data_IF_833213221316
#
_entry.id   IF_833213221316
#
_cell.length_a   1.000
_cell.length_b   1.000
_cell.length_c   1.000
_cell.angle_alpha   90.00
_cell.angle_beta   90.00
_cell.angle_gamma   90.00
#
_symmetry.space_group_name_H-M   'P 1'
#
loop_
_entity.id
_entity.type
_entity.pdbx_description
1 polymer ?
#
# COMPACT_ATOMS: atom_id res chain seq x y z
N UNK A 1 27.10 30.62 -18.07
CA UNK A 1 27.48 29.57 -16.74
C UNK A 1 28.46 28.74 -17.08
N UNK A 2 29.53 28.72 -15.90
CA UNK A 2 30.97 27.98 -16.11
C UNK A 2 30.13 26.33 -16.11
N UNK A 3 30.98 25.99 -16.62
CA UNK A 3 30.97 24.13 -16.37
C UNK A 3 31.00 24.03 -14.62
N UNK A 4 31.42 24.72 -13.94
CA UNK A 4 31.91 23.98 -12.17
C UNK A 4 30.40 24.52 -11.56
N UNK A 5 29.66 26.01 -11.99
CA UNK A 5 29.00 26.39 -11.65
C UNK A 5 27.91 25.29 -11.65
N UNK A 6 26.90 25.04 -13.20
CA UNK A 6 25.91 24.40 -13.59
C UNK A 6 26.34 22.99 -12.22
N UNK A 7 27.24 22.39 -12.28
CA UNK A 7 27.82 20.66 -11.77
C UNK A 7 27.72 21.26 -10.03
N UNK A 8 28.17 22.37 -9.29
CA UNK A 8 27.49 22.59 -8.10
C UNK A 8 26.02 22.84 -7.65
N UNK A 9 25.45 23.55 -8.87
CA UNK A 9 23.91 23.85 -8.34
C UNK A 9 23.42 22.60 -8.91
N UNK A 10 23.53 21.90 -9.92
CA UNK A 10 22.63 20.75 -10.54
C UNK A 10 21.91 19.67 -8.99
N UNK A 11 22.46 19.62 -7.88
CA UNK A 11 22.05 18.70 -6.99
C UNK A 11 21.58 19.41 -5.89
N UNK A 12 21.26 21.14 -5.49
CA UNK A 12 20.74 21.61 -5.47
C UNK A 12 19.30 21.81 -6.05
N UNK A 13 18.99 21.98 -7.16
CA UNK A 13 17.85 22.24 -8.03
C UNK A 13 17.21 20.61 -7.99
N UNK A 14 17.96 19.68 -7.66
CA UNK A 14 17.28 18.65 -8.06
C UNK A 14 16.66 18.29 -6.56
N UNK A 15 17.16 18.69 -5.20
CA UNK A 15 16.39 18.28 -4.21
C UNK A 15 15.49 19.10 -4.26
N UNK A 16 15.27 20.36 -4.59
CA UNK A 16 14.64 21.20 -4.82
C UNK A 16 13.28 20.81 -5.57
N UNK A 17 13.32 19.98 -6.58
CA UNK A 17 12.47 19.77 -7.58
C UNK A 17 11.93 18.04 -7.44
N UNK A 18 12.49 17.31 -6.52
CA UNK A 18 11.90 16.45 -6.39
C UNK A 18 11.51 15.78 -5.03
N UNK A 19 11.70 17.06 -4.12
CA UNK A 19 11.32 16.96 -2.75
C UNK A 19 10.56 17.90 -2.17
N UNK A 20 9.30 17.81 -2.50
CA UNK A 20 7.87 19.26 -2.19
C UNK A 20 8.33 19.58 -1.06
N UNK A 21 8.75 18.97 0.55
CA UNK A 21 8.78 18.86 1.98
C UNK A 21 10.61 19.00 2.15
N UNK A 22 10.66 19.57 2.96
CA UNK A 22 12.26 19.58 2.84
C UNK A 22 12.09 20.25 4.60
N UNK A 23 13.20 19.34 5.18
CA UNK A 23 13.35 19.70 6.65
C UNK A 23 14.87 19.65 7.13
N UNK A 24 15.51 20.23 8.16
CA UNK A 24 16.97 19.95 8.55
C UNK A 24 16.65 19.85 10.22
N UNK A 25 17.52 18.96 10.58
CA UNK A 25 17.71 18.84 11.66
C UNK A 25 19.41 19.03 12.10
N UNK A 26 20.00 19.64 12.98
CA UNK A 26 20.97 19.74 13.21
C UNK A 26 21.27 18.91 14.54
N UNK A 27 22.28 18.06 14.98
CA UNK A 27 22.42 17.38 15.67
C UNK A 27 24.19 17.45 16.45
N UNK A 28 23.96 17.45 17.54
CA UNK A 28 25.40 18.00 18.68
C UNK A 28 26.25 16.91 18.49
N UNK A 29 27.08 17.09 18.99
CA UNK A 29 27.79 15.54 19.22
C UNK A 29 27.45 14.92 20.56
N UNK A 30 26.82 13.41 19.90
CA UNK A 30 26.35 12.69 21.20
C UNK A 30 26.80 12.66 22.54
N UNK A 31 28.07 12.51 22.58
CA UNK A 31 29.48 12.54 23.61
C UNK A 31 30.76 12.58 22.89
N UNK A 32 31.34 12.39 23.85
CA UNK A 32 32.79 12.39 24.00
C UNK A 32 33.64 12.07 22.76
N UNK A 33 34.48 12.26 22.26
CA UNK A 33 35.05 11.81 20.71
C UNK A 33 35.58 10.15 20.95
N UNK A 34 36.44 10.13 22.33
CA UNK A 34 36.74 8.65 23.04
C UNK A 34 36.11 7.49 23.16
N UNK A 35 34.21 8.19 23.25
CA UNK A 35 33.38 7.01 23.42
C UNK A 35 32.69 6.81 22.19
N UNK A 36 32.79 7.88 21.33
CA UNK A 36 31.97 7.28 20.17
C UNK A 36 31.92 5.88 19.71
N UNK A 37 32.58 5.44 19.41
CA UNK A 37 33.24 3.74 19.40
C UNK A 37 31.92 2.84 19.84
N UNK A 38 31.91 3.61 21.30
CA UNK A 38 31.35 2.43 21.77
C UNK A 38 29.51 3.43 22.20
N UNK A 39 29.22 4.21 21.10
CA UNK A 39 28.21 4.95 21.61
C UNK A 39 26.62 4.23 22.22
N UNK A 40 26.16 2.53 21.53
CA UNK A 40 25.22 2.16 21.41
C UNK A 40 25.31 1.23 22.83
N UNK A 41 26.33 1.04 23.75
CA UNK A 41 26.59 0.37 25.01
C UNK A 41 26.78 1.48 26.65
N UNK A 42 26.64 2.93 26.04
CA UNK A 42 26.45 4.06 27.01
C UNK A 42 25.28 4.16 27.40
N UNK A 43 24.90 4.39 29.08
CA UNK A 43 24.26 4.49 29.64
C UNK A 43 23.57 6.06 28.84
N UNK A 44 22.28 6.06 29.26
CA UNK A 44 21.65 7.87 28.51
C UNK A 44 22.23 9.01 29.57
N UNK A 45 22.65 8.56 30.78
CA UNK A 45 23.43 9.59 31.33
C UNK A 45 24.69 10.03 30.70
N UNK A 46 25.49 9.31 30.02
CA UNK A 46 26.53 9.79 29.63
C UNK A 46 26.50 10.36 28.01
N UNK A 47 25.40 10.21 27.61
CA UNK A 47 25.14 11.03 26.32
C UNK A 47 24.48 12.78 26.46
N UNK A 48 24.69 13.25 26.36
CA UNK A 48 25.09 14.75 25.99
C UNK A 48 23.57 15.09 26.01
N UNK A 49 23.04 16.03 27.15
CA UNK A 49 21.46 15.98 27.07
C UNK A 49 21.12 16.95 26.00
N UNK A 50 21.48 17.86 25.22
CA UNK A 50 21.35 18.52 24.19
C UNK A 50 21.04 17.93 23.13
N UNK A 51 21.86 17.09 22.91
CA UNK A 51 22.69 15.44 21.87
C UNK A 51 20.38 15.33 22.03
N UNK A 52 20.15 14.53 23.30
CA UNK A 52 19.13 13.71 23.89
C UNK A 52 17.88 14.67 23.34
N UNK A 53 17.82 16.18 23.54
CA UNK A 53 16.92 16.78 23.67
C UNK A 53 16.37 17.32 21.93
N UNK A 54 17.58 17.31 20.74
CA UNK A 54 17.15 17.53 19.57
C UNK A 54 16.57 16.12 19.02
N UNK A 55 17.04 15.07 19.62
CA UNK A 55 16.69 13.92 19.17
C UNK A 55 15.33 13.53 19.02
N UNK A 56 14.46 13.89 20.77
CA UNK A 56 13.33 13.77 21.07
C UNK A 56 12.76 14.73 20.21
N UNK A 57 12.70 15.73 19.75
CA UNK A 57 12.39 16.92 19.13
C UNK A 57 12.30 15.82 17.55
N UNK A 58 13.31 15.53 17.19
CA UNK A 58 13.48 14.38 15.87
C UNK A 58 12.27 13.65 15.60
N UNK A 59 12.44 12.73 16.69
CA UNK A 59 11.53 11.70 16.88
C UNK A 59 10.68 12.12 16.76
N UNK A 60 9.88 12.97 17.59
CA UNK A 60 8.49 13.27 17.47
C UNK A 60 7.94 13.80 16.08
N UNK A 61 8.90 14.72 15.65
CA UNK A 61 8.66 15.13 14.28
C UNK A 61 8.54 13.60 13.68
N UNK A 62 9.14 12.85 13.30
CA UNK A 62 9.22 11.63 12.31
C UNK A 62 7.94 11.03 12.84
N UNK A 63 7.74 10.73 13.83
CA UNK A 63 6.45 9.90 14.31
C UNK A 63 5.00 10.70 14.19
N UNK A 64 4.91 12.11 14.07
CA UNK A 64 3.66 12.51 14.33
C UNK A 64 3.42 13.43 13.39
N UNK A 65 4.64 13.95 12.51
CA UNK A 65 4.62 15.11 11.38
C UNK A 65 4.68 13.93 9.97
N UNK A 66 5.61 12.86 9.94
CA UNK A 66 5.75 11.75 8.37
C UNK A 66 4.60 11.43 8.13
N UNK A 67 4.24 11.99 6.86
CA UNK A 67 2.95 11.60 6.23
C UNK A 67 2.82 9.88 5.71
N UNK A 68 1.69 9.55 5.72
CA UNK A 68 1.26 8.03 5.49
C UNK A 68 2.21 7.83 3.46
N UNK A 69 2.93 6.86 3.45
CA UNK A 69 3.64 6.68 1.88
C UNK A 69 2.14 6.72 1.27
N UNK A 70 2.15 7.68 -0.08
CA UNK A 70 1.00 7.67 -0.99
C UNK A 70 1.26 7.67 -2.37
N UNK A 71 0.25 6.93 -3.34
CA UNK A 71 0.66 7.10 -4.44
C UNK A 71 0.69 8.42 -5.17
N UNK A 72 0.81 8.92 -6.71
CA UNK A 72 0.67 10.36 -7.14
C UNK A 72 -0.87 10.89 -6.77
N UNK A 73 -1.81 9.58 -6.98
CA UNK A 73 -3.29 9.43 -7.30
C UNK A 73 -3.81 9.29 -6.17
N UNK A 74 -3.05 9.24 -4.65
CA UNK A 74 -3.77 9.42 -3.66
C UNK A 74 -3.90 8.07 -2.83
N UNK A 75 -3.50 7.06 -3.69
CA UNK A 75 -3.85 5.76 -2.72
C UNK A 75 -2.62 5.25 -1.63
N UNK A 76 -3.07 5.14 -0.67
CA UNK A 76 -2.37 4.28 -0.09
C UNK A 76 -1.33 3.45 -0.14
N UNK A 77 -0.01 3.55 0.30
CA UNK A 77 0.43 2.22 0.43
C UNK A 77 0.53 1.61 1.70
N UNK A 78 -0.21 -0.03 1.37
CA UNK A 78 -0.36 -0.31 2.26
C UNK A 78 1.10 -1.65 2.65
N UNK A 79 0.92 -2.57 3.61
CA UNK A 79 2.14 -3.47 3.60
C UNK A 79 1.97 -4.10 2.58
N UNK A 80 1.26 -5.32 2.03
CA UNK A 80 0.75 -5.75 0.55
C UNK A 80 1.57 -4.51 -0.40
N UNK A 81 1.06 -4.01 -0.80
CA UNK A 81 1.18 -2.90 -1.70
C UNK A 81 3.14 -2.82 -1.77
N UNK A 82 3.46 -2.47 -0.35
CA UNK A 82 4.78 -1.65 -0.29
C UNK A 82 5.74 -3.51 -0.23
N UNK A 83 5.28 -4.68 -0.01
CA UNK A 83 6.06 -5.46 -0.76
C UNK A 83 6.14 -6.02 -2.29
N UNK A 84 4.71 -5.97 -2.76
CA UNK A 84 5.36 -5.96 -4.72
C UNK A 84 6.07 -5.18 -5.06
N UNK A 85 5.69 -3.96 -4.38
CA UNK A 85 6.46 -2.94 -5.45
C UNK A 85 8.42 -2.87 -4.71
N UNK A 86 8.80 -3.50 -3.77
CA UNK A 86 9.90 -3.73 -3.07
C UNK A 86 10.37 -5.22 -4.20
N UNK A 87 9.89 -5.99 -4.72
CA UNK A 87 9.76 -7.22 -5.34
C UNK A 87 10.23 -6.90 -6.53
N UNK A 88 9.11 -6.18 -7.38
CA UNK A 88 9.17 -5.41 -8.67
C UNK A 88 10.54 -4.77 -8.98
N UNK A 89 10.71 -3.57 -7.83
CA UNK A 89 12.13 -3.02 -7.70
C UNK A 89 13.31 -3.88 -8.14
N UNK A 90 13.21 -4.39 -6.99
CA UNK A 90 14.20 -5.32 -6.98
C UNK A 90 14.48 -6.59 -8.14
N UNK A 91 13.78 -6.49 -8.46
CA UNK A 91 13.82 -7.14 -9.86
C UNK A 91 13.80 -6.77 -10.92
N UNK A 92 13.65 -5.17 -11.24
CA UNK A 92 13.58 -4.87 -12.22
C UNK A 92 15.55 -4.45 -12.25
N UNK A 93 15.97 -3.95 -11.15
CA UNK A 93 17.34 -3.61 -11.00
C UNK A 93 18.40 -4.66 -11.18
N UNK A 94 17.77 -5.77 -10.83
CA UNK A 94 18.80 -6.98 -10.88
C UNK A 94 18.62 -7.39 -12.16
N UNK A 95 17.93 -7.42 -12.95
CA UNK A 95 17.58 -7.31 -14.22
C UNK A 95 18.11 -6.49 -15.31
N UNK A 96 18.80 -5.05 -14.66
CA UNK A 96 19.65 -4.41 -15.83
C UNK A 96 18.96 -3.44 -16.16
N UNK A 97 17.57 -3.19 -16.02
CA UNK A 97 16.86 -2.39 -16.30
C UNK A 97 16.54 -1.28 -15.01
N UNK A 98 15.46 -0.03 -15.82
CA UNK A 98 15.48 1.16 -15.22
C UNK A 98 14.24 0.47 -14.33
N UNK A 99 13.73 0.78 -12.94
CA UNK A 99 12.65 0.72 -12.54
C UNK A 99 11.59 1.69 -12.76
N UNK A 100 10.45 1.79 -13.23
CA UNK A 100 9.24 2.82 -13.28
C UNK A 100 7.97 2.51 -12.19
N UNK A 101 8.14 3.29 -11.54
CA UNK A 101 6.94 3.11 -10.27
C UNK A 101 5.79 3.39 -10.89
N UNK A 102 5.46 3.91 -11.87
CA UNK A 102 3.78 3.93 -13.05
C UNK A 102 4.19 2.29 -13.41
N UNK A 103 4.99 1.88 -13.90
CA UNK A 103 4.75 0.57 -14.96
C UNK A 103 4.47 -0.72 -13.25
N UNK A 104 4.68 -0.40 -12.29
CA UNK A 104 4.85 -1.44 -11.24
C UNK A 104 3.42 -1.11 -10.27
N UNK A 105 3.25 0.09 -10.03
CA UNK A 105 1.81 0.30 -9.87
C UNK A 105 0.85 -0.24 -10.13
N UNK A 106 0.81 -0.30 -12.28
CA UNK A 106 -0.31 -0.75 -13.16
C UNK A 106 -0.27 -2.21 -12.98
N UNK A 107 1.16 -2.74 -13.16
CA UNK A 107 1.20 -4.28 -13.00
C UNK A 107 0.37 -4.68 -11.36
N UNK A 108 0.57 -4.10 -10.31
CA UNK A 108 0.28 -4.95 -8.91
C UNK A 108 -1.42 -4.40 -9.19
N UNK A 109 -1.65 -3.03 -9.66
CA UNK A 109 -3.10 -3.23 -9.86
C UNK A 109 -3.86 -4.12 -10.69
N UNK A 110 -3.74 -4.97 -11.94
CA UNK A 110 -3.80 -6.03 -12.39
C UNK A 110 -3.92 -7.21 -11.28
N UNK A 111 -2.76 -7.41 -10.74
CA UNK A 111 -2.71 -8.55 -9.92
C UNK A 111 -3.80 -8.76 -8.68
N UNK A 112 -3.76 -7.39 -8.66
CA UNK A 112 -4.99 -7.66 -7.14
C UNK A 112 -5.91 -7.50 -7.40
N UNK A 113 -6.63 -6.77 -8.14
CA UNK A 113 -8.26 -6.68 -8.65
C UNK A 113 -8.06 -8.20 -9.22
N UNK A 114 -7.36 -9.14 -10.04
CA UNK A 114 -7.65 -10.37 -10.36
C UNK A 114 -7.93 -11.01 -9.21
N UNK A 115 -6.54 -11.19 -8.16
CA UNK A 115 -7.19 -11.56 -6.97
C UNK A 115 -8.21 -11.11 -6.26
N UNK A 116 -8.80 -10.25 -6.27
CA UNK A 116 -9.68 -9.55 -6.02
C UNK A 116 -11.54 -10.27 -5.96
N UNK A 117 -11.45 -10.08 -7.42
CA UNK A 117 -12.51 -10.92 -8.24
C UNK A 117 -12.62 -12.37 -7.64
N UNK A 118 -11.26 -13.02 -8.12
CA UNK A 118 -11.49 -14.72 -7.47
C UNK A 118 -11.83 -14.41 -6.08
N UNK A 119 -11.87 -13.91 -4.81
CA UNK A 119 -12.36 -13.85 -3.50
C UNK A 119 -13.07 -13.70 -3.09
N UNK A 120 -13.66 -12.89 -3.92
CA UNK A 120 -15.24 -11.96 -4.14
C UNK A 120 -16.36 -13.10 -4.70
N UNK A 121 -16.04 -13.97 -6.10
CA UNK A 121 -16.44 -15.28 -5.93
C UNK A 121 -16.48 -16.32 -5.14
N UNK A 122 -15.54 -16.51 -4.88
CA UNK A 122 -15.97 -17.58 -3.99
C UNK A 122 -16.26 -17.63 -2.78
N UNK A 123 -16.45 -16.45 -1.63
CA UNK A 123 -17.54 -15.76 -0.55
C UNK A 123 -18.68 -16.00 -1.47
N UNK A 124 -19.14 -15.49 -2.59
CA UNK A 124 -20.52 -15.68 -2.81
C UNK A 124 -20.81 -17.02 -3.10
N UNK A 125 -19.91 -17.73 -3.94
CA UNK A 125 -20.38 -19.21 -4.67
C UNK A 125 -20.28 -19.87 -2.83
N UNK A 126 -19.70 -20.29 -2.13
CA UNK A 126 -19.86 -20.47 -0.76
C UNK A 126 -20.78 -19.82 0.54
N UNK A 127 -21.36 -18.95 -0.10
CA UNK A 127 -22.49 -18.61 0.42
C UNK A 127 -23.93 -19.18 -0.08
N UNK A 128 -23.77 -19.22 -1.44
CA UNK A 128 -24.87 -19.98 -2.59
C UNK A 128 -24.98 -21.30 -2.03
N UNK A 129 -24.32 -21.92 -2.06
CA UNK A 129 -23.61 -23.26 -1.85
C UNK A 129 -24.58 -24.04 -0.49
N UNK A 130 -24.12 -23.06 0.80
CA UNK A 130 -24.98 -23.05 1.89
C UNK A 130 -25.98 -23.13 1.74
N UNK A 131 -26.64 -22.04 1.25
CA UNK A 131 -28.19 -21.76 0.81
C UNK A 131 -28.92 -23.08 0.16
N UNK A 132 -28.26 -23.81 -0.33
CA UNK A 132 -28.49 -24.86 -1.47
C UNK A 132 -29.07 -25.25 -0.41
N UNK A 133 -28.28 -25.98 1.26
CA UNK A 133 -28.92 -27.27 1.50
C UNK A 133 -30.77 -26.63 2.84
N UNK A 134 -30.60 -25.44 2.42
CA UNK A 134 -32.20 -25.46 2.95
C UNK A 134 -33.36 -25.31 1.70
N UNK A 135 -33.11 -25.41 0.56
CA UNK A 135 -33.71 -25.20 -0.33
C UNK A 135 -35.21 -26.65 -0.11
N UNK A 136 -36.57 -26.38 -0.70
CA UNK A 136 -36.98 -25.40 -1.38
C UNK A 136 -37.31 -24.20 -0.63
N UNK A 137 -37.02 -22.84 -1.01
CA UNK A 137 -37.08 -21.61 -0.18
C UNK A 137 -37.97 -20.81 -1.68
N UNK A 138 -38.87 -19.72 -0.56
CA UNK A 138 -39.85 -18.84 -1.20
C UNK A 138 -38.69 -17.75 -2.03
N UNK A 139 -39.28 -17.43 -3.34
CA UNK A 139 -38.52 -16.62 -4.13
C UNK A 139 -37.92 -15.17 -3.51
N UNK A 140 -38.88 -14.63 -2.46
CA UNK A 140 -38.46 -13.61 -1.78
C UNK A 140 -37.26 -13.66 -0.30
N UNK A 141 -37.21 -15.08 -0.23
CA UNK A 141 -35.78 -15.40 0.40
C UNK A 141 -34.82 -15.62 0.13
N UNK A 142 -35.17 -16.12 -1.28
CA UNK A 142 -33.44 -16.58 -2.32
C UNK A 142 -33.19 -14.96 -2.83
N UNK A 143 -34.57 -14.07 -3.03
CA UNK A 143 -33.53 -13.13 -3.66
C UNK A 143 -32.43 -11.66 -2.83
N UNK A 144 -33.58 -11.94 -1.34
CA UNK A 144 -33.00 -11.54 -0.10
C UNK A 144 -31.68 -12.03 0.25
N UNK A 145 -31.69 -13.60 0.37
CA UNK A 145 -29.72 -13.68 0.40
C UNK A 145 -28.85 -13.67 -1.20
N UNK A 146 -29.33 -13.67 -2.03
CA UNK A 146 -28.80 -13.08 -3.06
C UNK A 146 -27.95 -11.59 -2.93
N UNK A 147 -28.95 -10.97 -2.74
CA UNK A 147 -28.47 -9.25 -2.17
C UNK A 147 -27.35 -9.01 -1.16
N UNK A 148 -27.76 -10.43 0.29
CA UNK A 148 -26.54 -9.83 1.12
C UNK A 148 -25.25 -10.71 0.32
N UNK A 149 -25.50 -11.86 0.17
CA UNK A 149 -24.11 -12.39 -0.57
C UNK A 149 -23.61 -11.73 -1.84
N UNK A 150 -24.30 -11.03 -2.57
CA UNK A 150 -23.74 -9.81 -3.32
C UNK A 150 -22.77 -8.94 -2.32
N UNK A 151 -23.54 -8.72 -1.78
CA UNK A 151 -22.87 -7.53 -0.63
C UNK A 151 -21.79 -7.56 -0.01
N UNK A 152 -21.59 -9.10 0.65
CA UNK A 152 -20.80 -9.50 1.30
C UNK A 152 -19.33 -10.13 0.46
N UNK A 153 -19.41 -10.20 -1.08
CA UNK A 153 -18.56 -10.84 -1.67
C UNK A 153 -18.47 -9.00 -2.53
N UNK A 154 -18.80 -8.03 -2.84
CA UNK A 154 -18.15 -6.65 -3.09
C UNK A 154 -17.78 -6.00 -1.44
N UNK A 155 -18.01 -6.50 -0.48
CA UNK A 155 -16.78 -6.15 0.51
C UNK A 155 -15.37 -6.95 0.54
N UNK A 156 -15.84 -7.98 0.03
CA UNK A 156 -14.42 -8.91 0.08
C UNK A 156 -13.47 -8.66 -0.73
N UNK A 157 -13.87 -8.10 -1.97
CA UNK A 157 -13.33 -7.56 -2.73
C UNK A 157 -13.13 -6.34 -2.66
N UNK A 158 -13.78 -5.34 -1.88
CA UNK A 158 -13.36 -4.22 -1.39
C UNK A 158 -11.86 -3.88 -0.88
N UNK A 159 -11.91 -5.04 0.13
CA UNK A 159 -10.61 -5.18 1.03
C UNK A 159 -9.29 -5.46 0.28
N UNK A 160 -9.68 -6.07 -0.52
CA UNK A 160 -8.24 -6.32 -1.46
C UNK A 160 -8.13 -5.41 -2.97
N UNK A 161 -9.25 -5.26 -3.42
CA UNK A 161 -8.70 -4.64 -4.62
C UNK A 161 -8.19 -3.28 -4.38
N UNK A 162 -7.35 -2.61 -5.17
CA UNK A 162 -6.16 -2.00 -5.54
C UNK A 162 -6.55 -0.98 -7.09
N UNK A 163 -6.76 0.24 -6.84
CA UNK A 163 -6.67 1.08 -7.53
C UNK A 163 -7.50 0.28 -8.97
N UNK A 164 -9.38 -0.26 -8.75
CA UNK A 164 -9.97 -0.60 -10.10
C UNK A 164 -10.93 0.85 -10.35
N UNK A 165 -9.86 1.98 -10.91
CA UNK A 165 -10.88 3.10 -10.79
C UNK A 165 -11.45 3.22 -12.17
N UNK A 166 -12.00 2.40 -13.23
CA UNK A 166 -12.94 1.99 -13.80
C UNK A 166 -13.82 1.13 -13.64
N UNK A 167 -13.66 0.94 -12.35
CA UNK A 167 -14.97 -0.12 -11.99
C UNK A 167 -14.87 -1.49 -12.55
N UNK A 168 -13.87 -1.91 -13.69
CA UNK A 168 -14.28 -3.28 -14.36
C UNK A 168 -13.89 -4.11 -13.76
N UNK A 169 -12.72 -4.26 -12.79
CA UNK A 169 -12.95 -5.53 -12.29
C UNK A 169 -14.13 -6.07 -10.89
N UNK A 170 -14.38 -4.72 -10.22
CA UNK A 170 -16.22 -4.41 -9.81
C UNK A 170 -16.87 -5.09 -10.39
N UNK A 171 -17.57 -4.84 -11.77
CA UNK A 171 -18.55 -5.15 -12.81
C UNK A 171 -18.13 -6.65 -13.21
N UNK A 172 -16.93 -6.99 -13.23
CA UNK A 172 -16.25 -8.61 -13.17
C UNK A 172 -17.14 -9.55 -12.22
N UNK A 173 -16.63 -8.92 -11.42
CA UNK A 173 -17.61 -9.63 -9.60
C UNK A 173 -18.83 -9.85 -9.76
N UNK A 174 -19.54 -8.41 -10.47
CA UNK A 174 -21.11 -8.03 -10.04
C UNK A 174 -21.74 -9.22 -11.26
N UNK A 175 -21.23 -9.42 -12.72
CA UNK A 175 -21.44 -10.44 -13.71
C UNK A 175 -21.37 -11.92 -13.49
N UNK A 176 -20.16 -12.18 -12.50
CA UNK A 176 -19.60 -13.41 -12.30
C UNK A 176 -20.92 -13.73 -11.30
N UNK A 177 -21.36 -12.90 -10.55
CA UNK A 177 -21.95 -13.58 -9.02
C UNK A 177 -23.63 -13.80 -9.71
N UNK A 178 -23.84 -13.38 -10.77
CA UNK A 178 -25.42 -13.27 -11.36
C UNK A 178 -25.15 -14.45 -12.09
N UNK A 179 -24.50 -14.45 -12.54
CA UNK A 179 -24.42 -16.22 -13.29
C UNK A 179 -24.20 -16.98 -12.56
N UNK A 180 -23.17 -17.55 -10.94
CA UNK A 180 -23.37 -18.17 -10.50
C UNK A 180 -25.13 -18.64 -9.58
N UNK A 181 -25.44 -17.37 -9.44
CA UNK A 181 -26.68 -17.41 -9.17
C UNK A 181 -27.76 -17.90 -10.14
N UNK A 182 -27.40 -17.69 -11.28
CA UNK A 182 -28.66 -18.76 -12.54
C UNK A 182 -28.04 -19.89 -12.40
N UNK A 183 -26.95 -20.61 -12.71
CA UNK A 183 -26.19 -21.78 -12.36
C UNK A 183 -27.22 -22.77 -11.18
N UNK A 184 -27.13 -22.14 -9.99
CA UNK A 184 -26.93 -22.17 -8.38
C UNK A 184 -28.61 -22.94 -8.36
N UNK A 185 -29.49 -21.86 -9.11
CA UNK A 185 -30.79 -21.60 -8.71
C UNK A 185 -31.79 -22.94 -9.38
N UNK A 186 -31.49 -23.25 -10.57
CA UNK A 186 -31.59 -23.71 -12.33
C UNK A 186 -31.36 -25.38 -11.70
N UNK A 187 -30.79 -25.75 -10.80
CA UNK A 187 -31.00 -27.14 -10.91
C UNK A 187 -30.86 -27.04 -8.93
#
# INVERSE_FOLDING_TARGET
TSRRVMEHNLPRECIEKFFPSRKCFTFPFPTAPEKMSCLESLDFADISSEFLKVTGHFCKFVFNDSSVKRLKDGFTVTGRVLGHLAKTYVDTISSGSVPCLENAVIAMAVIENEAAVKVGLQVYQSGMEKLQDSFPLELKDVSSKHQHLSSTATQAFMKRSFRDTDGKYLKSLEVGSVCLFRTMVNH
#
